data_IF_570654491241
#
_entry.id   IF_570654491241
#
_cell.length_a   1.000
_cell.length_b   1.000
_cell.length_c   1.000
_cell.angle_alpha   90.00
_cell.angle_beta   90.00
_cell.angle_gamma   90.00
#
_symmetry.space_group_name_H-M   'P 1'
#
loop_
_entity.id
_entity.type
_entity.pdbx_description
1 polymer ?
#
# COMPACT_ATOMS: atom_id res chain seq x y z
N UNK A 1 25.97 -7.32 -15.61
CA UNK A 1 25.30 -8.29 -15.52
C UNK A 1 24.05 -7.62 -14.98
N UNK A 2 22.27 -8.05 -15.85
CA UNK A 2 21.64 -7.06 -15.65
C UNK A 2 20.68 -7.75 -14.72
N UNK A 3 20.08 -7.44 -13.42
CA UNK A 3 18.90 -8.12 -12.97
C UNK A 3 17.82 -6.79 -12.78
N UNK A 4 16.54 -7.50 -12.99
CA UNK A 4 15.54 -7.13 -13.33
C UNK A 4 14.20 -7.26 -12.83
N UNK A 5 13.43 -7.42 -12.50
CA UNK A 5 12.04 -7.71 -12.24
C UNK A 5 10.85 -8.17 -13.25
N UNK A 6 11.13 -8.98 -13.89
CA UNK A 6 10.39 -9.37 -14.96
C UNK A 6 8.56 -9.67 -15.46
N UNK A 7 7.76 -9.95 -13.60
CA UNK A 7 6.93 -9.89 -13.42
C UNK A 7 6.53 -10.16 -11.87
N UNK A 8 5.26 -9.68 -11.70
CA UNK A 8 5.06 -9.87 -9.97
C UNK A 8 3.57 -10.17 -10.06
N UNK A 9 3.24 -10.93 -9.25
CA UNK A 9 1.70 -11.12 -8.97
C UNK A 9 1.76 -10.87 -7.39
N UNK A 10 0.22 -10.00 -7.41
CA UNK A 10 -0.09 -9.76 -6.09
C UNK A 10 -1.48 -9.69 -5.48
N UNK A 11 -1.73 -10.47 -5.02
CA UNK A 11 -3.21 -10.90 -4.06
C UNK A 11 -3.52 -10.82 -2.28
N UNK A 12 -4.23 -10.28 -2.63
CA UNK A 12 -4.89 -9.85 -1.05
C UNK A 12 -5.94 -9.17 -0.65
N UNK A 13 -6.25 -8.56 -0.01
CA UNK A 13 -7.74 -7.81 0.19
C UNK A 13 -7.64 -6.65 0.83
N UNK A 14 -7.84 -5.57 -0.37
CA UNK A 14 -8.14 -4.65 -0.45
C UNK A 14 -9.27 -3.24 0.27
N UNK A 15 -9.31 -2.39 0.67
CA UNK A 15 -10.57 -1.73 1.14
C UNK A 15 -10.27 -0.02 0.28
N UNK A 16 -11.47 0.21 -0.48
CA UNK A 16 -11.08 1.95 -0.74
C UNK A 16 -12.36 2.39 -0.24
N UNK A 17 -12.01 4.10 0.65
CA UNK A 17 -12.88 4.60 1.69
C UNK A 17 -12.97 5.59 0.75
N UNK A 18 -14.28 6.27 -0.04
CA UNK A 18 -14.35 7.43 -0.53
C UNK A 18 -15.08 8.49 0.68
N UNK A 19 -14.06 9.19 0.56
CA UNK A 19 -14.15 10.39 1.60
C UNK A 19 -13.69 11.70 1.75
N UNK A 20 -14.20 12.98 1.93
CA UNK A 20 -15.57 12.96 2.15
C UNK A 20 -16.77 12.77 0.97
N UNK A 21 -18.35 12.77 1.26
CA UNK A 21 -18.99 13.06 0.03
C UNK A 21 -18.75 14.02 0.21
N UNK A 22 -19.90 14.57 -1.37
CA UNK A 22 -19.75 15.74 -1.42
C UNK A 22 -21.23 15.77 -2.60
N UNK A 23 -21.63 17.03 -2.74
CA UNK A 23 -23.31 17.06 -3.41
C UNK A 23 -22.77 16.74 -4.29
N UNK A 24 -21.94 17.44 -5.29
CA UNK A 24 -21.46 17.87 -6.70
C UNK A 24 -20.67 16.31 -7.55
N UNK A 25 -20.59 16.02 -8.65
CA UNK A 25 -19.95 15.27 -9.26
C UNK A 25 -18.51 15.56 -8.83
N UNK A 26 -17.68 14.67 -9.29
CA UNK A 26 -17.49 13.45 -8.58
C UNK A 26 -18.06 13.20 -6.96
N UNK A 27 -19.05 12.76 -6.14
CA UNK A 27 -19.78 13.43 -5.32
C UNK A 27 -18.93 12.37 -4.16
N UNK A 28 -17.45 12.65 -4.18
CA UNK A 28 -16.36 12.44 -3.12
C UNK A 28 -15.73 13.51 -3.45
N UNK A 29 -14.64 13.38 -2.66
CA UNK A 29 -13.52 14.61 -2.27
C UNK A 29 -12.52 14.09 -3.09
N UNK A 30 -12.00 12.89 -2.09
CA UNK A 30 -10.88 11.76 -1.88
C UNK A 30 -11.15 10.45 -2.01
N UNK A 31 -10.54 9.63 -1.94
CA UNK A 31 -10.53 7.95 -1.63
C UNK A 31 -8.99 7.59 -1.28
N UNK A 32 -9.58 6.68 0.15
CA UNK A 32 -8.13 5.92 0.61
C UNK A 32 -7.92 4.67 0.64
N UNK A 33 -6.75 4.31 0.19
CA UNK A 33 -6.46 3.09 -0.35
C UNK A 33 -5.36 2.19 0.78
N UNK A 34 -6.00 1.21 1.45
CA UNK A 34 -5.48 0.72 2.41
C UNK A 34 -5.67 -1.01 1.87
N UNK A 35 -4.77 -2.14 2.29
CA UNK A 35 -4.96 -3.59 2.28
C UNK A 35 -5.38 -3.69 4.07
N UNK A 36 -6.20 -4.93 4.42
CA UNK A 36 -6.36 -4.80 5.38
C UNK A 36 -4.87 -5.69 6.07
N UNK A 37 -4.39 -7.09 5.56
CA UNK A 37 -3.30 -7.37 5.92
C UNK A 37 -2.17 -7.65 5.12
N UNK A 38 -1.21 -7.68 5.23
CA UNK A 38 0.12 -7.39 3.98
C UNK A 38 -0.21 -7.99 3.42
N UNK A 39 -0.52 -7.70 1.48
CA UNK A 39 -0.75 -8.93 0.13
C UNK A 39 0.02 -9.52 0.25
N UNK A 40 0.12 -10.78 -0.57
CA UNK A 40 0.64 -12.06 -0.97
C UNK A 40 1.61 -11.36 -1.98
N UNK A 41 2.61 -11.55 -2.54
CA UNK A 41 3.59 -11.10 -3.47
C UNK A 41 4.63 -12.26 -4.17
N UNK A 42 4.48 -12.59 -5.26
CA UNK A 42 5.35 -13.37 -6.07
C UNK A 42 6.17 -12.35 -6.75
N UNK A 43 7.34 -12.81 -6.55
CA UNK A 43 8.45 -11.99 -7.83
C UNK A 43 8.74 -12.32 -8.69
N UNK A 44 8.89 -12.68 -9.91
CA UNK A 44 9.84 -13.15 -11.12
C UNK A 44 11.04 -12.17 -11.27
N UNK A 45 12.61 -12.35 -11.42
CA UNK A 45 13.24 -11.93 -11.52
C UNK A 45 14.42 -12.47 -11.76
N UNK A 46 14.78 -11.91 -13.00
CA UNK A 46 15.70 -12.41 -14.61
C UNK A 46 17.42 -11.63 -13.79
N UNK A 47 18.19 -13.03 -14.21
CA UNK A 47 19.44 -12.36 -14.20
C UNK A 47 20.11 -12.97 -13.03
N UNK A 48 19.48 -13.59 -11.96
CA UNK A 48 19.25 -14.24 -10.83
C UNK A 48 20.04 -15.43 -11.08
N UNK A 49 20.03 -16.06 -12.05
CA UNK A 49 20.78 -17.41 -12.63
C UNK A 49 22.34 -17.55 -12.62
N UNK A 50 22.72 -15.93 -13.17
CA UNK A 50 23.84 -15.79 -13.21
C UNK A 50 24.72 -15.74 -12.02
N UNK A 51 24.05 -15.69 -10.89
CA UNK A 51 24.65 -14.94 -9.56
C UNK A 51 25.02 -16.52 -9.04
N UNK A 52 24.71 -17.92 -9.36
CA UNK A 52 24.76 -19.28 -8.29
C UNK A 52 23.76 -18.79 -7.06
N UNK A 53 24.78 -19.41 -6.02
CA UNK A 53 23.96 -19.36 -4.65
C UNK A 53 23.43 -18.13 -3.89
N UNK A 54 24.38 -17.03 -4.95
CA UNK A 54 24.09 -15.38 -4.19
C UNK A 54 22.58 -14.91 -4.66
N UNK A 55 22.33 -15.63 -6.27
CA UNK A 55 21.17 -15.14 -5.98
C UNK A 55 20.03 -15.58 -5.76
N UNK A 56 19.96 -16.85 -4.78
CA UNK A 56 18.96 -17.10 -3.84
C UNK A 56 18.92 -16.01 -3.02
N UNK A 57 19.88 -16.16 -2.20
CA UNK A 57 19.73 -14.99 -0.95
C UNK A 57 19.26 -13.69 -1.21
N UNK A 58 19.54 -12.81 -2.67
CA UNK A 58 19.07 -11.86 -3.14
C UNK A 58 17.70 -12.05 -3.26
N UNK A 59 17.54 -12.72 -3.74
CA UNK A 59 15.89 -13.19 -4.18
C UNK A 59 15.00 -13.01 -2.87
N UNK A 60 15.68 -13.84 -1.92
CA UNK A 60 15.37 -13.72 -0.59
C UNK A 60 14.81 -12.28 0.29
N UNK A 61 15.95 -11.76 0.33
CA UNK A 61 16.25 -10.55 0.92
C UNK A 61 14.49 -9.58 -0.20
N UNK A 62 14.45 -9.31 -1.30
CA UNK A 62 14.39 -8.18 -2.00
C UNK A 62 12.79 -8.98 -1.74
N UNK A 63 12.60 -10.42 -2.10
CA UNK A 63 10.74 -10.93 -1.34
C UNK A 63 10.62 -10.11 0.04
N UNK A 64 11.73 -10.20 1.02
CA UNK A 64 11.34 -9.56 2.31
C UNK A 64 11.19 -8.47 2.47
N UNK A 65 12.54 -8.03 2.14
CA UNK A 65 11.85 -6.52 1.72
C UNK A 65 10.87 -5.94 1.54
N UNK A 66 10.29 -6.30 0.02
CA UNK A 66 9.48 -5.77 -0.31
C UNK A 66 7.55 -5.61 0.42
N UNK A 67 7.54 -6.91 0.76
CA UNK A 67 6.61 -7.08 2.02
C UNK A 67 7.10 -6.77 3.07
N UNK A 68 7.63 -6.13 3.51
CA UNK A 68 7.59 -5.25 5.10
C UNK A 68 7.62 -3.35 4.40
N UNK A 69 8.05 -3.30 3.64
CA UNK A 69 7.80 -1.79 2.87
C UNK A 69 6.57 -1.91 2.62
N UNK A 70 5.56 -2.58 2.12
CA UNK A 70 4.54 -3.00 1.54
C UNK A 70 3.93 -2.85 2.96
N UNK A 71 3.76 -3.69 3.59
CA UNK A 71 3.15 -3.97 5.12
C UNK A 71 3.51 -2.44 6.04
N UNK A 72 4.37 -1.67 5.93
CA UNK A 72 4.28 -0.11 6.15
C UNK A 72 3.69 0.68 5.78
N UNK A 73 3.56 0.63 4.22
CA UNK A 73 3.16 1.86 3.41
C UNK A 73 2.03 1.56 3.22
N UNK A 74 1.39 0.43 2.71
CA UNK A 74 -0.42 -0.04 2.34
C UNK A 74 -1.43 -0.51 3.37
N UNK A 75 -0.72 -0.92 4.43
CA UNK A 75 -1.57 -1.75 5.70
C UNK A 75 -2.28 -0.52 6.42
N UNK A 76 -2.90 -0.62 7.25
CA UNK A 76 -3.31 -0.27 8.38
C UNK A 76 -2.35 0.13 9.42
N UNK A 77 -1.67 1.12 10.22
CA UNK A 77 -2.66 2.87 10.42
C UNK A 77 -2.47 3.50 8.81
N UNK A 78 -1.97 2.98 8.18
CA UNK A 78 -0.98 3.68 6.97
C UNK A 78 -1.90 3.56 5.88
N UNK A 79 -2.64 4.54 5.09
CA UNK A 79 -3.44 4.73 3.89
C UNK A 79 -2.51 5.41 3.32
N UNK A 80 -3.30 4.97 1.95
CA UNK A 80 -2.75 6.20 0.61
C UNK A 80 -3.94 6.97 0.47
N UNK A 81 -4.03 8.23 0.43
CA UNK A 81 -4.88 9.65 0.32
C UNK A 81 -4.44 9.73 -1.60
N UNK A 82 -5.59 8.97 -2.01
CA UNK A 82 -5.73 10.08 -3.41
C UNK A 82 -6.78 10.85 -3.76
N UNK A 83 -6.52 12.40 -4.27
CA UNK A 83 -7.03 13.51 -3.75
C UNK A 83 -7.74 13.51 -5.29
N UNK A 84 -8.98 13.35 -5.24
CA UNK A 84 -10.24 13.14 -6.48
C UNK A 84 -10.80 14.56 -7.51
N UNK A 85 -10.27 15.62 -6.16
CA UNK A 85 -11.04 17.10 -6.40
C UNK A 85 -10.31 17.90 -5.55
N UNK A 86 -10.18 19.29 -6.22
CA UNK A 86 -8.92 20.36 -6.34
C UNK A 86 -9.64 21.27 -5.57
N UNK A 87 -10.74 20.89 -4.69
CA UNK A 87 -11.40 22.22 -4.57
C UNK A 87 -12.20 21.64 -2.82
N UNK A 88 -11.36 20.58 -2.62
CA UNK A 88 -11.61 20.26 -1.11
C UNK A 88 -10.45 20.95 -0.51
N UNK A 89 -10.72 21.15 1.19
CA UNK A 89 -9.79 21.69 1.72
C UNK A 89 -8.97 20.82 2.14
N UNK A 90 -7.71 22.21 2.26
CA UNK A 90 -6.62 21.29 2.99
C UNK A 90 -6.54 20.29 3.98
N UNK A 91 -7.16 21.22 4.94
CA UNK A 91 -7.55 20.37 6.21
C UNK A 91 -8.59 19.02 6.51
N UNK A 92 -9.55 19.54 5.49
CA UNK A 92 -10.44 18.02 5.46
C UNK A 92 -9.95 16.86 4.66
N UNK A 93 -8.69 16.70 4.28
CA UNK A 93 -7.75 16.08 3.70
C UNK A 93 -6.82 15.36 4.58
N UNK A 94 -6.07 16.27 4.90
CA UNK A 94 -5.53 15.64 6.31
C UNK A 94 -6.57 15.18 7.38
N UNK A 95 -7.33 15.72 8.19
CA UNK A 95 -8.76 14.59 8.73
C UNK A 95 -8.93 13.17 8.09
N UNK A 96 -8.89 13.41 6.78
CA UNK A 96 -8.74 11.75 6.34
C UNK A 96 -8.44 11.06 5.84
N UNK A 97 -6.82 11.87 5.82
CA UNK A 97 -5.70 11.01 5.68
C UNK A 97 -5.55 10.40 7.32
N UNK A 98 -5.32 10.88 8.21
CA UNK A 98 -5.08 10.84 9.32
C UNK A 98 -6.19 10.56 10.32
N UNK A 99 -7.13 10.40 10.40
CA UNK A 99 -8.43 11.00 11.49
C UNK A 99 -8.10 10.13 12.69
N UNK A 100 -8.85 10.93 13.73
CA UNK A 100 -8.68 10.95 15.09
C UNK A 100 -9.30 8.87 15.52
N UNK A 101 -8.75 8.35 16.29
CA UNK A 101 -8.44 6.98 16.60
C UNK A 101 -10.58 7.21 17.16
N UNK A 102 -11.08 5.51 16.24
CA UNK A 102 -12.53 5.56 16.36
C UNK A 102 -12.47 5.13 17.89
N UNK A 103 -11.96 4.72 18.60
CA UNK A 103 -11.56 3.67 19.97
C UNK A 103 -9.81 3.12 20.49
N UNK A 104 -10.07 2.88 21.66
CA UNK A 104 -9.18 2.56 22.31
C UNK A 104 -8.77 1.07 22.36
N UNK A 105 -8.06 -0.08 22.29
CA UNK A 105 -7.82 -1.21 22.63
C UNK A 105 -7.39 -1.17 23.93
N UNK A 106 -7.88 -1.61 24.79
CA UNK A 106 -6.96 -2.37 26.18
C UNK A 106 -6.88 -3.51 26.04
N UNK A 107 -5.59 -4.06 26.10
CA UNK A 107 -4.61 -4.81 26.20
C UNK A 107 -4.67 -5.95 28.17
N UNK A 108 -4.99 -6.90 28.49
CA UNK A 108 -4.44 -7.05 29.38
C UNK A 108 -3.83 -7.98 29.90
#
# INVERSE_FOLDING_TARGET
>A
LNVAVTGFHLSGTASVVLAPLMEKEPCFGAQQFFFFDPPSLKLTISGLKALGMLGKIIKSIIKKTTLTVMAEMFVLPHRMLVRTRKDVPLETLIKVKSPLPLGCLEIE
#
